data_IF_366054600181
#
_entry.id   IF_366054600181
#
_cell.length_a   1.000
_cell.length_b   1.000
_cell.length_c   1.000
_cell.angle_alpha   90.00
_cell.angle_beta   90.00
_cell.angle_gamma   90.00
#
_symmetry.space_group_name_H-M   'P 1'
#
loop_
_entity.id
_entity.type
_entity.pdbx_description
1 polymer ?
#
# COMPACT_ATOMS: atom_id res chain seq x y z
N UNK A 1 12.61 -1.81 -0.63
CA UNK A 1 11.92 -0.85 0.31
C UNK A 1 10.49 -1.16 0.40
N UNK A 2 9.86 -0.70 1.32
CA UNK A 2 8.42 -1.17 1.47
C UNK A 2 7.85 0.21 1.60
N UNK A 3 6.29 0.15 1.69
CA UNK A 3 5.80 1.28 1.42
C UNK A 3 5.23 1.65 3.06
N UNK A 4 5.46 2.37 4.04
CA UNK A 4 5.13 2.96 5.07
C UNK A 4 4.62 4.46 5.00
N UNK A 5 4.26 4.79 4.24
CA UNK A 5 3.44 6.31 4.44
C UNK A 5 2.88 7.04 2.57
N UNK A 6 1.71 7.43 2.62
CA UNK A 6 0.97 7.57 1.83
C UNK A 6 0.47 9.53 1.65
N UNK A 7 0.17 10.08 0.13
CA UNK A 7 -0.18 11.34 1.05
C UNK A 7 -0.53 12.09 -0.89
N UNK A 8 -1.12 12.84 -0.54
CA UNK A 8 -1.67 13.13 -1.89
C UNK A 8 -0.93 14.64 -2.37
N UNK A 9 -0.36 14.77 -3.58
CA UNK A 9 0.56 15.52 -4.08
C UNK A 9 0.08 16.59 -5.13
N UNK A 10 -0.24 17.71 -4.88
CA UNK A 10 -0.79 18.00 -6.45
C UNK A 10 1.04 19.17 -6.98
N UNK A 11 1.12 18.49 -8.05
CA UNK A 11 2.42 18.96 -8.91
C UNK A 11 2.17 18.91 -10.16
N UNK A 12 2.85 19.76 -11.37
CA UNK A 12 2.84 20.14 -12.59
C UNK A 12 1.37 19.56 -13.00
N UNK A 13 0.31 20.51 -12.55
CA UNK A 13 -1.04 20.57 -12.75
C UNK A 13 -1.70 19.07 -12.72
N UNK A 14 -1.37 17.95 -12.44
CA UNK A 14 -1.69 16.77 -12.01
C UNK A 14 -1.71 16.66 -10.25
N UNK A 15 -3.03 15.86 -9.91
CA UNK A 15 -2.84 15.08 -8.50
C UNK A 15 -1.77 13.78 -8.38
N UNK A 16 -1.06 13.36 -7.66
CA UNK A 16 -0.18 12.50 -7.87
C UNK A 16 -0.80 12.27 -6.59
N UNK A 17 -0.67 10.52 -5.92
CA UNK A 17 -0.05 9.40 -5.26
C UNK A 17 1.55 9.62 -5.23
N UNK A 18 1.56 10.20 -3.75
CA UNK A 18 3.50 10.20 -3.61
C UNK A 18 3.41 8.92 -2.33
N UNK A 19 4.64 8.21 -2.68
CA UNK A 19 4.64 7.13 -1.30
C UNK A 19 5.67 7.40 -0.36
N UNK A 20 5.93 7.24 0.50
CA UNK A 20 7.14 6.98 1.81
C UNK A 20 7.31 5.71 1.35
N UNK A 21 8.66 5.67 1.80
CA UNK A 21 9.19 4.03 1.64
C UNK A 21 10.30 3.80 2.75
N UNK A 22 10.53 2.60 3.52
CA UNK A 22 11.35 2.19 4.33
C UNK A 22 11.72 0.53 4.44
N UNK A 23 13.20 0.66 5.12
CA UNK A 23 13.41 -0.90 5.92
C UNK A 23 12.98 -1.11 6.35
N UNK A 24 12.28 -2.54 6.17
CA UNK A 24 11.66 -3.46 6.94
C UNK A 24 12.86 -4.32 7.74
N UNK A 25 12.59 -3.83 9.09
CA UNK A 25 13.60 -4.78 10.09
C UNK A 25 12.80 -6.31 10.85
N UNK A 26 13.89 -7.14 11.40
CA UNK A 26 12.80 -8.11 11.93
C UNK A 26 11.83 -7.93 12.73
N UNK A 27 10.94 -8.49 12.75
CA UNK A 27 9.67 -8.43 13.59
C UNK A 27 9.08 -7.29 12.93
N UNK A 28 8.79 -6.91 11.55
CA UNK A 28 8.14 -6.14 10.97
C UNK A 28 8.22 -4.47 11.80
N UNK A 29 9.61 -4.21 12.41
CA UNK A 29 9.95 -2.89 12.70
C UNK A 29 10.39 -2.15 11.72
N UNK A 30 10.42 -0.85 11.46
CA UNK A 30 10.96 0.06 10.04
C UNK A 30 12.55 0.26 11.17
N UNK A 31 13.48 0.28 9.91
CA UNK A 31 14.50 1.50 10.11
C UNK A 31 13.97 2.94 10.13
N UNK A 32 13.71 3.09 10.98
CA UNK A 32 13.56 4.89 11.17
C UNK A 32 13.87 5.78 10.86
N UNK A 33 15.19 5.95 10.69
CA UNK A 33 16.48 6.00 9.99
C UNK A 33 16.73 6.41 8.34
N UNK A 34 15.66 5.23 7.84
CA UNK A 34 15.85 4.93 6.22
C UNK A 34 14.04 5.22 5.77
N UNK A 35 13.36 5.85 6.68
CA UNK A 35 12.53 6.27 6.03
C UNK A 35 12.48 7.65 5.45
N UNK A 36 11.75 7.74 4.08
CA UNK A 36 11.82 8.80 3.16
C UNK A 36 11.12 8.75 1.75
N UNK A 37 10.32 9.97 1.56
CA UNK A 37 9.46 10.12 0.65
C UNK A 37 10.21 10.26 -0.64
N UNK A 38 9.12 9.25 -1.73
CA UNK A 38 9.83 8.84 -2.70
C UNK A 38 9.59 10.06 -3.62
N UNK A 39 10.82 10.42 -4.31
CA UNK A 39 10.70 11.90 -5.34
C UNK A 39 9.25 11.96 -6.30
N UNK A 40 8.72 12.78 -6.44
CA UNK A 40 7.77 12.69 -7.59
C UNK A 40 8.54 12.82 -8.78
N UNK A 41 8.27 11.80 -10.13
CA UNK A 41 8.50 12.44 -11.64
C UNK A 41 8.48 13.56 -11.88
N UNK A 42 9.06 14.20 -12.81
CA UNK A 42 8.96 15.75 -13.49
C UNK A 42 8.47 15.70 -14.40
N UNK A 43 7.00 16.55 -14.78
CA UNK A 43 6.52 16.75 -15.72
C UNK A 43 5.77 17.45 -15.84
N UNK A 44 6.13 17.71 -17.36
CA UNK A 44 6.06 19.41 -17.82
C UNK A 44 4.73 18.86 -18.89
N UNK A 45 4.14 19.91 -18.95
CA UNK A 45 3.16 20.37 -19.96
C UNK A 45 3.34 21.04 -21.32
N UNK A 46 3.43 20.43 -22.71
CA UNK A 46 3.95 21.45 -23.44
C UNK A 46 2.97 21.81 -24.17
N UNK A 47 2.29 23.24 -24.08
CA UNK A 47 1.08 24.22 -24.94
C UNK A 47 1.03 24.33 -26.18
N UNK A 48 2.27 23.82 -27.18
CA UNK A 48 2.40 23.92 -28.51
C UNK A 48 1.88 22.33 -28.97
N UNK A 49 2.07 21.23 -28.17
CA UNK A 49 2.09 19.69 -28.81
C UNK A 49 0.78 19.60 -27.86
N UNK A 50 0.20 20.06 -26.84
CA UNK A 50 -1.26 19.90 -26.39
C UNK A 50 -0.84 19.12 -25.41
N UNK A 51 0.19 18.39 -24.76
CA UNK A 51 0.61 17.01 -24.36
C UNK A 51 1.56 17.30 -22.28
N UNK A 52 1.22 16.08 -22.02
CA UNK A 52 1.96 16.02 -21.10
C UNK A 52 3.67 15.13 -20.91
N UNK A 53 4.78 15.20 -20.67
CA UNK A 53 6.05 14.87 -20.68
C UNK A 53 6.73 14.60 -19.78
N UNK A 54 7.30 13.59 -19.70
CA UNK A 54 7.94 12.97 -18.78
C UNK A 54 9.58 13.54 -18.82
N UNK A 55 10.08 14.27 -17.79
CA UNK A 55 11.21 14.79 -18.19
C UNK A 55 12.65 13.48 -17.32
N UNK A 56 13.70 13.06 -18.49
CA UNK A 56 14.30 12.49 -18.43
C UNK A 56 15.32 12.91 -17.05
N UNK A 57 16.10 12.09 -15.80
CA UNK A 57 16.84 12.43 -14.87
C UNK A 57 17.95 12.71 -15.89
N UNK A 58 18.46 11.62 -16.64
CA UNK A 58 19.44 11.54 -16.87
C UNK A 58 20.27 12.00 -18.21
N UNK A 59 19.10 13.17 -18.66
CA UNK A 59 19.49 14.01 -20.13
C UNK A 59 18.01 14.86 -20.50
N UNK A 60 18.53 16.28 -19.96
CA UNK A 60 17.39 17.37 -19.51
C UNK A 60 16.42 17.85 -21.17
N UNK A 61 17.21 17.15 -22.32
CA UNK A 61 16.87 17.41 -23.55
C UNK A 61 16.17 16.06 -23.68
N UNK A 62 15.89 14.99 -23.49
CA UNK A 62 14.96 14.21 -23.51
C UNK A 62 14.00 13.80 -22.76
N UNK A 63 12.71 14.04 -23.68
CA UNK A 63 11.18 13.93 -22.89
C UNK A 63 10.89 13.01 -23.45
N UNK A 64 10.26 12.35 -22.59
CA UNK A 64 9.37 11.14 -23.16
C UNK A 64 7.84 11.72 -22.82
N UNK A 65 6.75 11.62 -23.94
CA UNK A 65 5.58 11.76 -24.20
C UNK A 65 4.37 10.83 -23.23
N UNK A 66 3.88 11.41 -22.25
CA UNK A 66 2.91 10.82 -21.61
C UNK A 66 1.64 10.38 -22.56
N UNK A 67 0.99 9.30 -22.24
CA UNK A 67 0.01 8.72 -22.86
C UNK A 67 -1.46 9.03 -22.19
N UNK A 68 -2.45 9.97 -22.52
CA UNK A 68 -3.81 9.82 -22.17
C UNK A 68 -4.39 8.47 -21.41
N UNK A 69 -5.11 7.96 -20.67
CA UNK A 69 -5.51 6.95 -20.59
C UNK A 69 -4.48 5.82 -20.41
N UNK A 70 -3.12 5.87 -20.15
CA UNK A 70 -2.25 5.18 -19.79
C UNK A 70 -1.58 5.65 -18.25
N UNK A 71 -0.74 6.91 -18.83
CA UNK A 71 0.08 7.26 -18.06
C UNK A 71 -0.51 8.63 -16.94
N UNK A 72 -1.27 9.26 -17.60
CA UNK A 72 -1.99 10.20 -16.88
C UNK A 72 -3.87 9.75 -17.35
N UNK A 73 -5.02 10.55 -16.32
CA UNK A 73 -6.19 10.81 -16.90
C UNK A 73 -6.97 11.99 -16.57
N UNK A 74 -8.18 12.04 -16.78
CA UNK A 74 -9.38 13.39 -16.24
C UNK A 74 -10.57 12.52 -15.99
N UNK A 75 -10.00 11.92 -14.32
CA UNK A 75 -11.15 10.94 -14.36
C UNK A 75 -12.37 11.55 -13.78
N UNK A 76 -13.86 10.64 -14.30
CA UNK A 76 -14.94 11.32 -13.97
C UNK A 76 -15.51 10.58 -12.49
N UNK A 77 -14.91 9.63 -12.55
CA UNK A 77 -15.07 8.89 -11.34
C UNK A 77 -14.29 8.07 -10.83
N UNK A 78 -13.95 7.81 -9.61
CA UNK A 78 -13.12 7.21 -8.52
C UNK A 78 -14.08 6.09 -8.05
N UNK A 79 -13.46 5.02 -7.70
CA UNK A 79 -14.05 4.14 -6.54
C UNK A 79 -13.21 4.12 -5.51
N UNK A 80 -14.07 3.66 -3.99
CA UNK A 80 -13.66 3.82 -2.89
C UNK A 80 -13.77 2.29 -2.85
N UNK A 81 -12.02 1.95 -1.79
CA UNK A 81 -11.79 0.85 -1.80
C UNK A 81 -10.59 0.49 -0.52
N UNK A 82 -10.92 -0.39 -0.13
CA UNK A 82 -9.86 -1.14 1.29
C UNK A 82 -9.24 -1.94 0.38
N UNK A 83 -7.79 -1.87 0.21
CA UNK A 83 -7.01 -3.04 -0.50
C UNK A 83 -5.82 -3.52 0.72
N UNK A 84 -6.10 -4.91 0.81
CA UNK A 84 -5.16 -5.28 1.78
C UNK A 84 -4.29 -6.11 1.14
N UNK A 85 -2.64 -6.42 1.72
CA UNK A 85 -1.81 -6.97 1.49
C UNK A 85 -1.86 -8.21 1.72
N UNK A 86 -1.63 -9.50 0.54
CA UNK A 86 -1.85 -10.98 0.74
C UNK A 86 -0.63 -11.42 1.91
N UNK A 87 -1.06 -12.36 2.40
CA UNK A 87 -0.23 -13.29 3.40
C UNK A 87 0.71 -13.59 2.25
N UNK A 88 2.22 -13.60 2.76
CA UNK A 88 3.31 -13.92 2.09
C UNK A 88 4.15 -12.72 1.44
N UNK A 89 3.38 -11.69 1.43
CA UNK A 89 3.37 -10.21 0.44
C UNK A 89 3.93 -9.51 1.52
N UNK A 90 4.42 -8.02 1.11
CA UNK A 90 4.55 -6.87 1.64
C UNK A 90 4.61 -5.98 0.18
N UNK A 91 3.88 -4.72 0.70
CA UNK A 91 3.31 -3.57 -0.53
C UNK A 91 4.90 -2.93 -0.51
N UNK A 92 5.03 -2.67 -2.09
CA UNK A 92 6.26 -2.06 -2.72
C UNK A 92 5.92 -1.02 -3.48
N UNK A 93 4.72 -0.25 -3.82
CA UNK A 93 3.88 0.69 -4.43
C UNK A 93 2.38 0.81 -4.53
N UNK A 94 2.23 2.12 -4.99
CA UNK A 94 0.49 2.26 -5.06
C UNK A 94 0.72 3.48 -6.05
N UNK A 95 -0.44 3.44 -7.00
CA UNK A 95 -1.01 3.82 -7.75
C UNK A 95 -2.51 4.07 -8.49
N UNK A 96 -2.58 5.15 -9.14
CA UNK A 96 -3.90 4.87 -9.69
C UNK A 96 -3.95 4.09 -10.81
N UNK A 97 -5.02 3.36 -11.47
CA UNK A 97 -5.53 3.20 -12.93
C UNK A 97 -6.98 2.61 -12.93
N UNK A 98 -7.27 2.23 -13.93
CA UNK A 98 -8.61 1.81 -14.62
C UNK A 98 -9.06 0.70 -14.12
N UNK A 99 -10.11 0.80 -13.87
CA UNK A 99 -10.87 -0.66 -13.72
C UNK A 99 -11.15 -1.67 -14.89
N UNK A 100 -10.64 -2.40 -15.50
CA UNK A 100 -10.15 -2.51 -16.32
C UNK A 100 -11.02 -3.39 -17.13
N UNK A 101 -12.51 -4.09 -16.19
CA UNK A 101 -13.97 -4.33 -16.66
C UNK A 101 -15.00 -3.51 -17.46
N UNK A 102 -14.60 -2.19 -16.71
CA UNK A 102 -15.88 -0.99 -17.18
C UNK A 102 -14.62 -0.24 -17.85
N UNK A 103 -13.00 -0.86 -18.42
CA UNK A 103 -12.24 0.24 -19.14
C UNK A 103 -12.62 0.35 -20.67
N UNK A 104 -13.38 1.13 -21.30
CA UNK A 104 -13.52 1.58 -22.49
C UNK A 104 -12.73 2.77 -23.56
N UNK A 105 -12.18 2.53 -23.96
CA UNK A 105 -11.08 3.68 -24.95
C UNK A 105 -11.44 4.92 -25.15
N UNK A 106 -11.33 5.70 -24.51
CA UNK A 106 -11.59 7.25 -24.68
C UNK A 106 -13.13 7.79 -24.32
N UNK A 107 -13.63 6.78 -23.41
CA UNK A 107 -14.86 6.67 -22.49
C UNK A 107 -15.14 7.92 -21.70
N UNK A 108 -15.62 8.92 -20.90
CA UNK A 108 -15.73 9.81 -20.44
C UNK A 108 -16.03 8.80 -18.88
N UNK A 109 -16.99 7.54 -18.43
CA UNK A 109 -17.45 7.47 -17.10
C UNK A 109 -16.06 6.07 -16.96
N UNK A 110 -15.24 6.02 -17.64
CA UNK A 110 -13.89 5.32 -17.18
C UNK A 110 -13.47 5.33 -15.59
N UNK A 111 -13.45 4.10 -14.82
CA UNK A 111 -13.33 4.62 -12.99
C UNK A 111 -12.36 4.25 -12.94
N UNK A 112 -11.72 5.29 -12.38
CA UNK A 112 -10.42 5.13 -11.80
C UNK A 112 -10.29 5.26 -10.31
N UNK A 113 -9.43 3.70 -9.94
CA UNK A 113 -9.14 2.82 -8.97
C UNK A 113 -8.20 2.80 -8.30
N UNK A 114 -8.27 2.90 -6.52
CA UNK A 114 -6.57 2.61 -6.25
C UNK A 114 -6.08 0.94 -6.57
N UNK A 115 -4.90 0.77 -6.73
CA UNK A 115 -4.18 -0.02 -6.93
C UNK A 115 -2.45 -0.06 -6.25
N UNK A 116 -2.75 -1.28 -5.30
CA UNK A 116 -1.11 -1.91 -4.60
C UNK A 116 0.12 -2.79 -5.73
N UNK A 117 0.72 -2.39 -5.75
CA UNK A 117 1.97 -3.29 -5.57
C UNK A 117 2.00 -4.09 -4.87
N UNK A 118 1.81 -5.61 -4.81
CA UNK A 118 2.41 -6.24 -3.73
C UNK A 118 3.97 -6.99 -4.42
N UNK A 119 4.47 -7.75 -3.50
CA UNK A 119 6.01 -8.22 -3.71
C UNK A 119 6.24 -9.31 -2.62
N UNK A 120 6.46 -10.64 -2.71
CA UNK A 120 6.93 -11.74 -2.31
C UNK A 120 8.01 -11.51 -1.05
N UNK A 121 7.63 -11.74 0.11
CA UNK A 121 8.06 -11.57 1.03
C UNK A 121 8.24 -12.17 2.08
N UNK A 122 10.00 -13.28 2.39
CA UNK A 122 9.84 -14.57 3.19
C UNK A 122 10.25 -13.65 4.50
N UNK A 123 9.31 -13.41 6.05
CA UNK A 123 9.24 -12.72 6.83
C UNK A 123 10.15 -13.51 8.07
N UNK A 124 10.32 -14.84 7.52
CA UNK A 124 11.46 -15.18 8.38
C UNK A 124 13.24 -14.60 8.12
N UNK A 125 13.28 -15.26 6.94
CA UNK A 125 14.75 -14.75 6.36
C UNK A 125 14.40 -13.66 6.11
N UNK A 126 13.56 -12.77 6.37
CA UNK A 126 13.66 -10.96 5.44
C UNK A 126 13.92 -11.21 4.44
N UNK A 127 14.12 -11.86 3.36
CA UNK A 127 14.25 -11.78 2.18
C UNK A 127 13.33 -11.16 1.32
N UNK A 128 13.44 -10.04 0.79
CA UNK A 128 12.72 -9.66 -0.24
C UNK A 128 12.65 -10.42 -1.72
N UNK A 129 11.32 -10.72 -2.19
CA UNK A 129 11.77 -11.85 -3.79
C UNK A 129 11.95 -11.04 -4.44
N UNK A 130 12.75 -11.34 -5.86
CA UNK A 130 12.76 -10.64 -6.94
C UNK A 130 11.65 -9.43 -7.38
N UNK A 131 11.74 -8.44 -7.51
CA UNK A 131 10.62 -7.25 -8.34
C UNK A 131 9.59 -7.94 -9.58
N UNK A 132 10.75 -8.94 -9.65
CA UNK A 132 10.15 -9.65 -11.05
C UNK A 132 8.67 -10.47 -10.65
N UNK A 133 8.71 -11.09 -9.63
CA UNK A 133 7.78 -11.73 -9.30
C UNK A 133 6.60 -10.84 -8.35
N UNK A 134 6.60 -9.09 -8.40
CA UNK A 134 5.96 -8.75 -7.73
C UNK A 134 4.52 -8.41 -8.73
N UNK A 135 3.28 -8.16 -8.03
CA UNK A 135 2.24 -7.54 -9.37
C UNK A 135 1.62 -7.00 -8.43
N UNK A 136 0.09 -5.75 -9.14
CA UNK A 136 -0.14 -4.92 -9.30
C UNK A 136 -1.67 -5.72 -8.78
N UNK A 137 -2.20 -5.26 -7.96
CA UNK A 137 -3.41 -5.84 -7.35
C UNK A 137 -4.67 -4.68 -6.87
N UNK A 138 -5.75 -5.10 -7.13
CA UNK A 138 -7.06 -4.20 -7.00
C UNK A 138 -8.04 -4.95 -6.45
N UNK A 139 -8.73 -4.51 -5.74
CA UNK A 139 -10.24 -5.25 -5.72
C UNK A 139 -11.54 -4.96 -6.86
N UNK A 140 -12.18 -6.10 -7.44
CA UNK A 140 -13.22 -5.57 -8.34
C UNK A 140 -14.09 -5.95 -7.76
N UNK A 141 -15.49 -5.28 -7.59
CA UNK A 141 -16.45 -5.14 -6.73
C UNK A 141 -17.64 -5.19 -8.00
N UNK A 142 -18.64 -6.29 -9.01
CA UNK A 142 -19.49 -6.26 -10.13
C UNK A 142 -20.88 -4.93 -9.70
N UNK A 143 -20.94 -5.00 -8.10
CA UNK A 143 -22.26 -4.43 -7.75
C UNK A 143 -21.42 -3.05 -6.84
N UNK A 144 -21.33 -1.59 -7.37
CA UNK A 144 -20.62 -0.64 -6.50
C UNK A 144 -22.03 0.01 -6.51
N UNK A 145 -21.72 0.92 -5.24
CA UNK A 145 -22.81 2.01 -4.86
C UNK A 145 -22.50 3.35 -5.26
N UNK A 146 -23.42 4.25 -5.83
CA UNK A 146 -22.94 5.75 -6.07
C UNK A 146 -23.08 6.27 -4.77
N UNK A 147 -22.13 6.92 -3.98
CA UNK A 147 -22.42 7.74 -3.23
C UNK A 147 -22.66 9.09 -3.81
N UNK A 148 -23.82 9.36 -3.53
CA UNK A 148 -24.91 10.47 -4.33
C UNK A 148 -24.29 12.09 -3.04
N UNK A 149 -23.63 12.71 -3.94
CA UNK A 149 -23.31 14.03 -3.51
C UNK A 149 -24.78 14.75 -3.80
N UNK A 150 -25.16 14.88 -2.89
CA UNK A 150 -26.68 15.99 -2.69
C UNK A 150 -26.16 17.23 -2.44
N UNK A 151 -26.53 18.54 -3.70
CA UNK A 151 -26.11 20.12 -2.73
C UNK A 151 -24.93 20.36 -2.04
N UNK A 152 -23.66 19.45 -2.99
CA UNK A 152 -22.47 19.77 -2.07
C UNK A 152 -22.17 20.87 -2.40
N UNK A 153 -21.93 21.62 -1.40
CA UNK A 153 -21.37 22.81 -0.93
C UNK A 153 -19.38 22.76 -0.78
N UNK A 154 -18.81 23.71 -1.19
CA UNK A 154 -17.16 23.71 -0.47
C UNK A 154 -16.77 23.27 0.55
N UNK A 155 -16.01 22.09 0.65
CA UNK A 155 -15.48 20.99 1.59
C UNK A 155 -15.06 21.60 2.55
N UNK A 156 -14.44 23.05 2.61
CA UNK A 156 -13.38 23.53 3.13
C UNK A 156 -14.14 24.25 4.17
N UNK A 157 -15.45 24.78 4.33
CA UNK A 157 -16.83 25.70 5.17
C UNK A 157 -17.40 24.70 6.28
N UNK A 158 -16.69 23.80 6.03
CA UNK A 158 -17.85 22.92 6.98
C UNK A 158 -16.69 22.47 8.40
N UNK A 159 -17.64 22.77 9.44
CA UNK A 159 -16.62 22.72 11.13
C UNK A 159 -16.42 20.93 11.15
N UNK A 160 -16.81 20.25 10.72
CA UNK A 160 -16.72 18.68 10.66
C UNK A 160 -17.28 18.12 9.45
N UNK A 161 -15.89 17.07 9.78
CA UNK A 161 -16.84 15.98 8.10
C UNK A 161 -16.95 14.63 9.21
N UNK A 162 -17.30 14.21 8.44
CA UNK A 162 -17.89 12.51 8.90
C UNK A 162 -16.83 11.34 8.38
N UNK A 163 -16.91 10.26 8.10
CA UNK A 163 -16.54 9.23 7.27
C UNK A 163 -18.24 8.84 7.28
N UNK A 164 -18.79 9.10 5.94
CA UNK A 164 -19.82 8.62 5.47
C UNK A 164 -20.02 7.25 5.59
N UNK A 165 -21.75 6.98 6.30
CA UNK A 165 -22.16 5.35 6.63
C UNK A 165 -21.53 4.38 5.79
N UNK A 166 -21.33 3.27 6.26
CA UNK A 166 -20.89 2.35 5.89
C UNK A 166 -21.45 1.72 4.11
N UNK A 167 -21.03 2.32 2.75
CA UNK A 167 -22.02 1.84 1.97
C UNK A 167 -20.87 0.64 1.36
N UNK A 168 -22.17 -0.20 0.68
CA UNK A 168 -21.47 -1.80 0.09
C UNK A 168 -20.18 -1.09 -1.47
N UNK A 169 -18.75 -1.19 -1.26
CA UNK A 169 -18.11 -0.63 -2.24
C UNK A 169 -18.00 0.79 -3.03
N UNK A 170 -18.64 1.92 -2.68
CA UNK A 170 -18.45 3.13 -3.24
C UNK A 170 -18.09 3.71 -4.32
N UNK A 171 -18.97 4.15 -4.77
CA UNK A 171 -17.97 5.18 -5.74
C UNK A 171 -18.56 6.28 -5.66
N UNK A 172 -17.38 7.04 -6.12
CA UNK A 172 -18.16 8.78 -5.87
C UNK A 172 -17.65 9.69 -7.64
N UNK A 173 -18.84 10.03 -7.77
CA UNK A 173 -18.56 10.84 -9.38
C UNK A 173 -18.51 12.30 -9.08
N UNK A 174 -17.18 12.74 -9.49
CA UNK A 174 -16.61 14.14 -9.28
C UNK A 174 -17.76 15.08 -10.20
N UNK A 175 -18.05 15.78 -9.79
CA UNK A 175 -19.25 17.19 -10.16
C UNK A 175 -18.83 18.54 -9.31
N UNK A 176 -19.58 19.56 -10.15
CA UNK A 176 -19.56 21.10 -9.98
C UNK A 176 -20.60 21.15 -8.39
N UNK A 177 -19.92 21.69 -7.86
CA UNK A 177 -20.45 22.04 -6.55
C UNK A 177 -22.08 22.81 -6.54
N UNK A 178 -22.57 23.18 -5.66
CA UNK A 178 -24.44 23.63 -5.76
C UNK A 178 -24.41 24.51 -6.35
N UNK A 179 -25.06 25.29 -7.77
CA UNK A 179 -25.26 26.75 -7.96
C UNK A 179 -25.40 27.40 -7.14
N UNK A 180 -26.21 26.87 -5.80
CA UNK A 180 -26.92 27.89 -4.85
C UNK A 180 -26.49 28.47 -4.09
N UNK A 181 -25.53 27.40 -3.54
CA UNK A 181 -24.18 27.50 -2.38
C UNK A 181 -22.77 28.16 -2.64
N UNK A 182 -22.59 27.73 -3.89
CA UNK A 182 -21.30 27.91 -4.39
C UNK A 182 -21.04 28.67 -5.71
N UNK A 183 -22.03 28.88 -6.13
CA UNK A 183 -22.38 28.71 -7.74
C UNK A 183 -21.82 28.27 -9.14
N UNK A 184 -21.34 27.12 -8.60
CA UNK A 184 -21.22 25.56 -8.94
C UNK A 184 -19.39 25.82 -9.60
N UNK A 185 -18.66 27.11 -8.59
CA UNK A 185 -17.35 26.96 -9.06
C UNK A 185 -15.83 25.76 -8.59
N UNK A 186 -16.40 25.22 -7.60
CA UNK A 186 -15.68 24.46 -7.24
C UNK A 186 -15.91 22.73 -7.88
N UNK A 187 -14.91 21.67 -8.18
CA UNK A 187 -15.18 20.78 -8.49
C UNK A 187 -14.99 20.03 -7.15
N UNK A 188 -16.05 19.12 -6.79
CA UNK A 188 -15.90 18.12 -5.73
C UNK A 188 -16.04 16.65 -6.23
N UNK A 189 -15.38 15.67 -4.95
CA UNK A 189 -14.82 16.01 -3.61
C UNK A 189 -13.48 16.73 -4.00
N UNK A 190 -12.94 17.11 -2.73
CA UNK A 190 -11.13 17.37 -2.81
C UNK A 190 -10.65 16.42 -2.62
N UNK A 191 -9.24 16.82 -3.23
CA UNK A 191 -7.91 15.48 -2.63
C UNK A 191 -7.35 15.83 -1.45
N UNK A 192 -7.11 15.70 -0.13
CA UNK A 192 -6.80 15.59 1.33
C UNK A 192 -4.96 15.82 1.19
N UNK A 193 -4.59 16.89 1.08
CA UNK A 193 -3.28 16.48 1.57
C UNK A 193 -2.44 16.22 2.65
N UNK A 194 -3.34 16.00 3.86
CA UNK A 194 -2.84 15.07 4.94
C UNK A 194 -1.83 14.02 4.45
N UNK A 195 -0.88 14.01 4.96
CA UNK A 195 0.22 12.95 5.12
C UNK A 195 -0.43 11.58 6.16
N UNK A 196 -0.69 10.43 5.65
CA UNK A 196 -0.87 9.56 6.49
C UNK A 196 -0.09 8.49 6.45
N UNK A 197 0.96 8.07 7.73
CA UNK A 197 1.81 7.40 7.35
C UNK A 197 1.93 6.53 9.22
N UNK A 198 2.50 5.16 8.98
CA UNK A 198 3.24 4.58 10.17
C UNK A 198 4.84 4.08 10.67
N UNK A 199 4.90 3.56 11.60
CA UNK A 199 6.05 3.23 11.99
C UNK A 199 6.43 1.59 12.22
N UNK A 200 5.13 1.07 11.16
CA UNK A 200 5.32 -0.20 11.23
C UNK A 200 4.91 -0.95 9.76
N UNK A 201 5.11 -2.08 9.25
CA UNK A 201 4.77 -2.33 7.60
C UNK A 201 3.09 -2.21 7.53
N UNK A 202 2.88 -1.49 6.21
CA UNK A 202 1.66 -1.19 6.08
C UNK A 202 0.68 -2.51 5.64
N UNK A 203 -0.38 -3.00 6.29
CA UNK A 203 -1.32 -4.52 6.10
C UNK A 203 -1.98 -3.67 4.86
N UNK A 204 -2.57 -2.45 4.53
CA UNK A 204 -2.98 -2.31 3.30
C UNK A 204 -3.79 -0.59 3.41
N UNK A 205 -4.09 -0.63 2.16
CA UNK A 205 -4.38 1.26 1.74
C UNK A 205 -6.12 0.85 1.52
N UNK A 206 -6.58 1.28 1.89
CA UNK A 206 -7.79 2.43 1.77
C UNK A 206 -7.63 3.51 0.85
N UNK A 207 -9.02 3.79 0.11
CA UNK A 207 -9.43 5.40 -0.14
C UNK A 207 -10.60 5.32 0.38
N UNK A 208 -11.06 6.42 1.20
CA UNK A 208 -12.13 6.98 1.59
C UNK A 208 -13.12 7.92 1.26
N UNK A 209 -14.15 8.45 1.24
CA UNK A 209 -15.03 9.72 1.76
C UNK A 209 -14.98 10.11 2.59
N UNK A 210 -14.50 11.05 3.33
CA UNK A 210 -15.49 11.39 4.53
C UNK A 210 -15.49 12.94 3.89
N UNK A 211 -17.17 13.06 4.90
CA UNK A 211 -17.96 15.00 4.58
C UNK A 211 -18.98 14.90 5.54
N UNK A 212 -19.99 15.87 4.86
CA UNK A 212 -20.86 15.96 5.49
C UNK A 212 -22.49 16.32 4.79
N UNK A 213 -23.29 16.05 4.76
CA UNK A 213 -24.52 16.27 4.18
C UNK A 213 -24.59 17.92 3.51
N UNK A 214 -24.75 17.94 2.29
CA UNK A 214 -24.57 19.05 1.90
C UNK A 214 -23.58 19.76 1.42
N UNK A 215 -22.35 18.98 1.51
CA UNK A 215 -20.84 19.60 1.72
C UNK A 215 -20.21 18.52 0.44
N UNK A 216 -19.37 18.54 -0.36
CA UNK A 216 -18.48 17.76 -1.15
C UNK A 216 -17.61 16.76 -0.84
N UNK A 217 -16.89 16.81 0.71
CA UNK A 217 -16.06 16.24 1.60
C UNK A 217 -14.61 16.20 0.49
N UNK A 218 -13.85 15.25 1.11
CA UNK A 218 -12.88 15.05 0.35
C UNK A 218 -12.47 13.27 0.74
N UNK A 219 -11.71 13.29 -0.41
CA UNK A 219 -10.76 12.06 -0.30
C UNK A 219 -9.22 11.77 0.43
N UNK A 220 -9.74 10.88 1.04
CA UNK A 220 -8.50 10.68 2.02
C UNK A 220 -8.09 9.34 2.26
N UNK A 221 -6.60 8.62 2.08
CA UNK A 221 -5.67 7.60 2.14
C UNK A 221 -5.88 7.67 3.87
N UNK A 222 -6.45 6.04 3.81
CA UNK A 222 -6.66 4.92 5.11
C UNK A 222 -5.73 4.36 5.02
N UNK A 223 -5.07 3.96 6.13
CA UNK A 223 -3.32 2.80 6.22
C UNK A 223 -4.57 1.81 6.99
N UNK A 224 -4.10 0.85 6.73
CA UNK A 224 -5.04 -0.62 7.58
C UNK A 224 -3.79 -1.55 7.87
N UNK A 225 -3.67 -1.72 8.67
CA UNK A 225 -2.45 -2.37 9.94
C UNK A 225 -2.98 -3.67 9.48
N UNK A 226 -1.33 -4.27 9.68
CA UNK A 226 -0.43 -5.67 9.35
C UNK A 226 -1.53 -6.23 10.68
N UNK A 227 -1.71 -7.87 10.47
CA UNK A 227 -2.63 -8.52 11.35
C UNK A 227 -1.13 -9.45 11.37
N UNK A 228 -0.23 -9.26 12.36
CA UNK A 228 1.11 -9.64 12.63
C UNK A 228 0.91 -11.17 13.19
N UNK A 229 -0.45 -11.03 14.47
CA UNK A 229 -0.70 -12.65 15.09
C UNK A 229 -0.36 -13.76 14.06
N UNK A 230 -0.62 -13.90 12.57
CA UNK A 230 -0.83 -14.78 11.83
C UNK A 230 0.65 -15.56 11.68
N UNK A 231 1.83 -14.07 11.68
CA UNK A 231 3.14 -14.61 11.76
C UNK A 231 3.94 -14.97 13.03
N UNK A 232 3.33 -14.59 14.04
CA UNK A 232 4.08 -15.18 15.45
C UNK A 232 3.78 -16.72 16.15
N UNK A 233 3.10 -17.31 15.55
CA UNK A 233 2.25 -18.84 16.01
C UNK A 233 3.59 -19.68 14.96
N UNK A 234 3.99 -19.29 13.91
CA UNK A 234 5.12 -20.07 13.01
C UNK A 234 6.54 -20.38 13.82
N UNK A 235 6.49 -19.04 14.41
CA UNK A 235 8.03 -18.76 14.81
C UNK A 235 8.26 -19.66 16.15
N UNK A 236 7.56 -19.65 17.09
CA UNK A 236 6.75 -20.04 18.42
C UNK A 236 6.93 -22.01 17.88
N UNK A 237 6.25 -21.92 16.96
CA UNK A 237 6.14 -23.64 16.57
C UNK A 237 7.53 -24.21 16.10
N UNK A 238 8.25 -23.84 15.89
CA UNK A 238 9.83 -23.80 15.35
C UNK A 238 10.71 -23.47 16.24
N UNK A 239 10.71 -22.61 17.23
CA UNK A 239 11.69 -22.50 18.23
C UNK A 239 11.48 -23.66 19.45
N UNK A 240 10.13 -23.81 20.10
CA UNK A 240 9.52 -25.19 20.32
C UNK A 240 10.37 -26.49 19.61
N UNK A 241 10.23 -26.80 17.84
CA UNK A 241 11.15 -27.50 17.69
C UNK A 241 12.57 -27.60 17.67
N UNK A 242 12.85 -26.56 17.78
CA UNK A 242 14.63 -26.50 17.90
C UNK A 242 14.77 -26.75 19.22
N UNK A 243 14.67 -26.28 19.97
CA UNK A 243 14.23 -26.95 21.52
C UNK A 243 14.55 -28.11 21.60
N UNK A 244 13.51 -28.80 21.01
CA UNK A 244 13.06 -30.04 21.39
C UNK A 244 14.18 -30.81 20.59
N UNK A 245 14.83 -30.40 19.44
CA UNK A 245 15.65 -31.28 18.72
C UNK A 245 17.07 -31.00 19.78
N UNK A 246 17.43 -29.76 19.92
CA UNK A 246 18.43 -29.45 20.68
C UNK A 246 18.58 -30.45 22.11
N UNK A 247 17.26 -30.35 22.77
CA UNK A 247 17.13 -31.55 23.93
C UNK A 247 17.40 -32.93 23.51
N UNK A 248 17.36 -33.31 21.99
CA UNK A 248 17.41 -34.67 22.01
C UNK A 248 18.79 -34.94 21.67
N UNK A 249 19.48 -34.04 20.69
CA UNK A 249 20.69 -33.74 20.53
C UNK A 249 21.62 -33.93 21.96
N UNK A 250 21.18 -33.12 22.85
CA UNK A 250 22.21 -33.28 24.26
C UNK A 250 22.22 -34.83 25.09
N UNK A 251 20.72 -35.36 24.85
CA UNK A 251 20.15 -36.43 25.42
C UNK A 251 21.02 -37.89 24.97
N UNK A 252 21.30 -37.54 23.35
CA UNK A 252 22.02 -38.16 22.87
C UNK A 252 23.30 -38.52 22.54
N UNK A 253 24.03 -37.64 23.23
CA UNK A 253 25.80 -37.25 23.36
C UNK A 253 25.72 -37.67 25.12
N UNK A 254 24.59 -37.50 26.20
CA UNK A 254 25.02 -38.34 27.16
C UNK A 254 24.95 -39.31 27.81
N UNK A 255 24.46 -40.17 26.80
CA UNK A 255 24.41 -41.58 26.45
C UNK A 255 25.14 -42.08 25.75
N UNK A 256 26.07 -41.66 24.96
CA UNK A 256 27.50 -42.23 24.51
C UNK A 256 28.74 -41.76 24.76
N UNK A 257 28.68 -41.05 26.38
CA UNK A 257 30.07 -40.96 27.22
C UNK A 257 29.49 -41.67 28.55
N UNK A 258 28.39 -42.72 28.70
CA UNK A 258 28.31 -43.75 29.59
C UNK A 258 28.47 -44.77 29.24
N UNK A 259 28.68 -45.60 27.81
CA UNK A 259 29.07 -46.58 27.64
C UNK A 259 30.49 -46.93 27.25
N UNK A 260 31.19 -45.91 27.85
CA UNK A 260 32.60 -45.74 27.21
C UNK A 260 33.94 -45.79 28.63
N UNK A 261 33.28 -46.04 29.58
CA UNK A 261 34.58 -46.20 30.79
C UNK A 261 34.13 -47.00 32.09
N UNK A 262 33.77 -48.73 31.23
CA UNK A 262 33.50 -49.88 32.41
C UNK A 262 34.24 -51.11 31.30
N UNK A 263 35.18 -50.51 30.58
CA UNK A 263 35.94 -51.99 30.18
C UNK A 263 37.72 -51.66 30.71
N UNK A 264 37.85 -51.44 31.70
CA UNK A 264 39.38 -51.62 31.70
C UNK A 264 39.58 -51.73 33.47
N UNK A 265 39.81 -52.33 34.07
CA UNK A 265 40.61 -52.78 35.39
C UNK A 265 40.34 -53.85 35.74
N UNK A 266 40.68 -55.25 35.52
CA UNK A 266 41.01 -56.59 36.14
C UNK A 266 41.96 -57.00 35.55
N UNK A 267 43.40 -57.18 36.14
CA UNK A 267 44.52 -58.21 35.82
C UNK A 267 45.94 -57.95 36.72
N UNK A 268 46.19 -59.15 37.21
CA UNK A 268 47.68 -59.11 37.37
C UNK A 268 47.99 -58.21 39.18
N UNK A 269 48.09 -59.42 39.92
CA UNK A 269 49.07 -59.27 40.88
C UNK A 269 49.32 -60.48 41.61
N UNK A 270 49.78 -61.66 40.90
CA UNK A 270 50.62 -62.83 41.99
C UNK A 270 51.89 -63.07 41.37
N UNK A 271 52.93 -62.94 42.22
CA UNK A 271 54.18 -63.17 42.55
C UNK A 271 54.58 -62.57 44.04
#
# INVERSE_FOLDING_TARGET
MVVVGIKFVKKDFMIHVQIAEGLILPRQYLNLNEIFWVPLEDITYDEDKKGYYLLNEDNENSKTRLNLDSDYTHPKIMNLDNLMVPSGYVMTGVRFGFEKETYVPGAIDNRVQLQIRVTPFDFVNQVMGSLDNSRWITTHHPNRQELMLMFPDNPTKVPTNFQDNPMLHPFVKFRASDIEKDAGQSTVPFFSAQKVSTYTSIGGIGLIHIGHYGYGGFFVFKILELDISQYMNVHLAREHKSVVNKRNVTDDVINVFEQQTDSTLENSYDV
#
